data_IF_748355107044
#
_entry.id   IF_748355107044
#
_cell.length_a   1.000
_cell.length_b   1.000
_cell.length_c   1.000
_cell.angle_alpha   90.00
_cell.angle_beta   90.00
_cell.angle_gamma   90.00
#
_symmetry.space_group_name_H-M   'P 1'
#
loop_
_entity.id
_entity.type
_entity.pdbx_description
1 polymer ?
#
# COMPACT_ATOMS: atom_id res chain seq x y z
N UNK A 1 43.96 17.90 29.00
CA UNK A 1 42.90 18.62 28.07
C UNK A 1 42.34 17.96 26.54
N UNK A 2 42.49 16.99 26.56
CA UNK A 2 42.18 15.92 25.33
C UNK A 2 41.09 15.22 25.49
N UNK A 3 40.68 14.72 27.16
CA UNK A 3 39.45 13.74 26.83
C UNK A 3 37.88 14.86 26.98
N UNK A 4 37.75 15.44 26.92
CA UNK A 4 36.67 16.93 27.18
C UNK A 4 36.09 16.73 25.39
N UNK A 5 37.18 16.80 24.40
CA UNK A 5 36.63 16.75 23.20
C UNK A 5 36.47 15.31 22.53
N UNK A 6 36.69 14.31 22.32
CA UNK A 6 35.97 13.12 22.11
C UNK A 6 34.50 13.03 22.64
N UNK A 7 33.78 13.27 23.81
CA UNK A 7 32.44 13.69 24.32
C UNK A 7 31.83 14.28 23.69
N UNK A 8 31.81 15.41 22.92
CA UNK A 8 31.20 16.01 22.30
C UNK A 8 30.89 15.63 20.77
N UNK A 9 31.91 14.63 19.96
CA UNK A 9 32.02 14.19 18.90
C UNK A 9 30.74 13.20 18.74
N UNK A 10 30.92 12.16 20.14
CA UNK A 10 30.12 11.69 19.97
C UNK A 10 28.36 11.30 20.26
N UNK A 11 27.80 12.88 20.96
CA UNK A 11 26.87 13.28 21.12
C UNK A 11 26.19 13.85 20.08
N UNK A 12 27.31 14.80 19.05
CA UNK A 12 26.47 15.56 18.05
C UNK A 12 26.49 14.16 16.84
N UNK A 13 26.86 12.88 16.72
CA UNK A 13 26.29 12.03 15.92
C UNK A 13 24.95 11.33 16.17
N UNK A 14 24.80 11.56 17.29
CA UNK A 14 23.27 10.59 17.72
C UNK A 14 22.37 11.62 17.38
N UNK A 15 22.41 12.99 17.47
CA UNK A 15 21.48 13.49 17.05
C UNK A 15 20.97 13.76 15.74
N UNK A 16 21.72 13.25 14.45
CA UNK A 16 21.37 13.34 13.09
C UNK A 16 21.04 12.26 12.57
N UNK A 17 19.84 11.19 13.50
CA UNK A 17 19.46 10.15 12.64
C UNK A 17 18.25 10.12 13.26
N UNK A 18 17.40 11.83 13.10
CA UNK A 18 16.46 11.65 13.41
C UNK A 18 16.16 11.97 12.28
N UNK A 19 16.15 11.02 11.09
CA UNK A 19 15.27 10.79 9.86
C UNK A 19 13.63 11.04 10.33
N UNK A 20 13.12 12.55 10.18
CA UNK A 20 11.80 12.47 10.39
C UNK A 20 11.25 11.44 9.25
N UNK A 21 10.82 10.12 10.02
CA UNK A 21 9.96 9.28 9.14
C UNK A 21 8.75 10.58 8.76
N UNK A 22 8.75 11.16 8.01
CA UNK A 22 7.26 12.20 7.23
C UNK A 22 5.97 10.60 7.24
N UNK A 23 5.55 10.72 8.44
CA UNK A 23 4.26 10.21 8.48
C UNK A 23 3.32 10.84 7.42
N UNK A 24 3.42 10.33 6.28
CA UNK A 24 2.61 10.59 5.53
C UNK A 24 1.35 10.65 5.94
N UNK A 25 0.96 11.47 6.62
CA UNK A 25 -0.76 11.37 7.04
C UNK A 25 -1.81 10.99 5.95
N UNK A 26 -2.28 9.87 5.76
CA UNK A 26 -3.31 9.92 4.59
C UNK A 26 -4.40 10.71 4.90
N UNK A 27 -4.39 11.95 4.32
CA UNK A 27 -5.67 12.56 4.68
C UNK A 27 -7.01 11.73 4.20
N UNK A 28 -7.52 11.09 4.75
CA UNK A 28 -9.02 11.06 4.86
C UNK A 28 -9.71 12.54 4.68
N UNK A 29 -10.14 11.73 3.45
CA UNK A 29 -11.53 12.96 2.88
C UNK A 29 -12.56 13.08 3.89
N UNK A 30 -13.16 14.60 4.84
CA UNK A 30 -13.50 14.47 5.79
C UNK A 30 -15.80 13.96 5.59
N UNK A 31 -15.46 13.05 6.69
CA UNK A 31 -17.25 12.89 6.19
C UNK A 31 -17.40 11.56 5.20
N UNK A 32 -16.16 10.77 5.09
CA UNK A 32 -16.23 9.57 4.99
C UNK A 32 -15.28 8.49 4.94
N UNK A 33 -15.20 7.35 4.09
CA UNK A 33 -14.52 6.11 4.81
C UNK A 33 -13.03 6.03 3.29
N UNK A 34 -12.70 7.38 2.62
CA UNK A 34 -11.73 7.29 1.60
C UNK A 34 -10.52 7.81 1.86
N UNK A 35 -9.24 7.58 1.56
CA UNK A 35 -8.24 8.13 2.02
C UNK A 35 -7.98 8.72 0.51
N UNK A 36 -7.21 9.61 0.85
CA UNK A 36 -6.76 10.69 -1.04
C UNK A 36 -5.02 10.01 -0.79
N UNK A 37 -4.82 8.97 -2.09
CA UNK A 37 -3.54 8.23 -1.91
C UNK A 37 -3.04 9.42 -2.89
N UNK A 38 -3.31 9.80 -3.93
CA UNK A 38 -2.93 11.20 -4.79
C UNK A 38 -3.96 11.98 -5.58
N UNK A 39 -3.51 12.87 -6.27
CA UNK A 39 -4.08 14.02 -6.92
C UNK A 39 -5.73 13.03 -8.08
N UNK A 40 -5.27 11.82 -8.36
CA UNK A 40 -6.76 11.61 -8.80
C UNK A 40 -6.88 10.01 -8.18
N UNK A 41 -6.13 9.27 -6.93
CA UNK A 41 -6.59 7.90 -6.93
C UNK A 41 -6.79 8.15 -5.24
N UNK A 42 -7.72 7.80 -4.61
CA UNK A 42 -8.48 7.29 -3.32
C UNK A 42 -8.45 5.77 -3.00
N UNK A 43 -8.28 5.47 -1.87
CA UNK A 43 -8.63 4.27 -1.05
C UNK A 43 -9.30 4.42 -0.78
N UNK A 44 -10.19 3.23 -0.41
CA UNK A 44 -12.14 2.82 0.84
C UNK A 44 -11.12 1.76 1.58
N UNK A 45 -10.82 2.35 2.56
CA UNK A 45 -10.16 2.09 3.94
C UNK A 45 -10.91 0.90 4.32
N UNK A 46 -11.88 0.62 4.07
CA UNK A 46 -12.68 -0.27 4.72
C UNK A 46 -13.09 -1.56 3.82
N UNK A 47 -12.52 -1.96 2.59
CA UNK A 47 -12.53 -2.66 1.90
C UNK A 47 -10.74 -2.70 1.12
N UNK A 48 -10.27 -1.89 0.85
CA UNK A 48 -8.98 -1.64 0.45
C UNK A 48 -8.83 -1.17 -1.33
N UNK A 49 -10.29 -1.35 -1.67
CA UNK A 49 -10.34 -0.41 -2.97
C UNK A 49 -9.88 0.51 -3.35
N UNK A 50 -8.71 0.48 -4.90
CA UNK A 50 -8.23 1.71 -5.37
C UNK A 50 -9.26 2.70 -6.64
N UNK A 51 -9.65 3.58 -6.38
CA UNK A 51 -10.14 3.85 -7.21
C UNK A 51 -9.72 5.07 -8.09
N UNK A 52 -9.53 5.02 -9.20
CA UNK A 52 -8.04 5.96 -9.88
C UNK A 52 -9.57 6.54 -10.98
N UNK A 53 -9.89 8.21 -10.97
CA UNK A 53 -10.00 9.29 -12.00
C UNK A 53 -9.79 9.35 -12.92
N UNK A 54 -9.82 9.81 -14.18
CA UNK A 54 -8.99 10.76 -15.13
C UNK A 54 -8.93 11.75 -14.63
N UNK A 55 -9.38 12.91 -13.85
CA UNK A 55 -9.47 13.84 -13.75
C UNK A 55 -9.57 14.37 -12.13
N UNK A 56 -8.65 15.11 -11.66
CA UNK A 56 -9.09 15.61 -10.36
C UNK A 56 -10.82 16.43 -9.57
N UNK A 57 -11.09 16.92 -10.63
CA UNK A 57 -12.11 17.33 -10.71
C UNK A 57 -13.55 15.82 -10.41
N UNK A 58 -13.38 15.29 -11.01
CA UNK A 58 -14.48 13.94 -11.15
C UNK A 58 -14.48 13.70 -9.66
N UNK A 59 -12.97 13.40 -9.00
CA UNK A 59 -12.66 12.28 -7.70
C UNK A 59 -13.34 13.11 -7.06
N UNK A 60 -13.19 14.88 -6.76
CA UNK A 60 -13.86 15.77 -5.79
C UNK A 60 -15.02 15.67 -5.76
N UNK A 61 -15.31 15.32 -6.77
CA UNK A 61 -17.42 15.02 -6.89
C UNK A 61 -17.22 14.02 -6.52
N UNK A 62 -16.56 12.72 -6.60
CA UNK A 62 -17.02 11.72 -6.38
C UNK A 62 -16.86 11.47 -4.74
N UNK A 63 -15.85 11.98 -4.00
CA UNK A 63 -15.90 12.52 -2.49
C UNK A 63 -16.83 13.43 -2.10
N UNK A 64 -17.45 13.92 -2.87
CA UNK A 64 -18.73 15.06 -2.39
C UNK A 64 -19.60 14.17 -2.72
N UNK A 65 -19.83 13.39 -3.30
CA UNK A 65 -21.67 12.64 -3.52
C UNK A 65 -21.15 11.23 -2.20
N UNK A 66 -20.05 11.02 -1.79
CA UNK A 66 -19.88 10.01 -0.90
C UNK A 66 -19.81 10.64 0.70
N UNK A 67 -19.57 11.99 0.85
CA UNK A 67 -19.75 12.85 2.22
C UNK A 67 -20.88 12.82 2.64
N UNK A 68 -20.98 12.17 4.51
CA UNK A 68 -22.36 12.47 4.79
C UNK A 68 -22.63 14.25 5.00
N UNK A 69 -21.84 15.07 4.65
CA UNK A 69 -21.58 16.65 4.80
C UNK A 69 -21.95 17.34 3.57
N UNK A 70 -22.89 16.28 2.67
CA UNK A 70 -24.09 17.07 1.44
C UNK A 70 -24.42 18.39 1.81
N UNK A 71 -23.80 19.30 1.61
CA UNK A 71 -24.70 20.43 1.05
C UNK A 71 -24.73 20.05 -0.20
N UNK A 72 -26.10 21.00 0.02
CA UNK A 72 -27.86 20.87 -1.18
C UNK A 72 -26.74 21.18 -2.73
N UNK A 73 -25.22 22.12 -2.90
CA UNK A 73 -24.93 22.45 -3.89
C UNK A 73 -23.99 21.30 -5.01
N UNK A 74 -24.52 20.85 -5.61
CA UNK A 74 -24.27 19.83 -6.64
C UNK A 74 -23.63 20.83 -7.62
N UNK A 75 -22.29 21.32 -7.18
CA UNK A 75 -21.79 22.41 -8.31
C UNK A 75 -20.83 21.94 -9.54
N UNK A 76 -21.20 20.08 -9.46
CA UNK A 76 -20.37 19.62 -10.51
C UNK A 76 -21.33 19.00 -11.24
N UNK A 77 -22.47 18.95 -11.27
CA UNK A 77 -24.05 18.70 -11.76
C UNK A 77 -24.10 17.03 -11.91
N UNK A 78 -23.31 16.37 -11.51
CA UNK A 78 -22.50 14.73 -11.39
C UNK A 78 -24.35 14.48 -10.75
N UNK A 79 -25.07 13.55 -10.63
CA UNK A 79 -25.99 12.78 -10.71
C UNK A 79 -25.97 11.40 -10.01
N UNK A 80 -24.77 10.63 -10.63
CA UNK A 80 -24.76 9.35 -10.10
C UNK A 80 -23.55 8.74 -10.40
N UNK A 81 -23.07 7.59 -9.94
CA UNK A 81 -21.75 6.78 -10.40
C UNK A 81 -22.07 5.58 -10.09
N UNK A 82 -21.35 4.50 -10.96
CA UNK A 82 -21.48 3.13 -11.27
C UNK A 82 -20.52 2.69 -11.73
N UNK A 83 -20.14 1.27 -11.21
CA UNK A 83 -18.83 0.29 -11.66
C UNK A 83 -19.20 -0.67 -12.73
N UNK A 84 -18.48 -0.92 -13.37
CA UNK A 84 -19.01 -2.22 -14.30
C UNK A 84 -17.84 -2.94 -15.07
N UNK A 85 -17.48 -4.09 -14.69
CA UNK A 85 -16.46 -4.85 -14.72
C UNK A 85 -15.72 -4.60 -15.88
N UNK A 86 -14.58 -4.87 -16.15
CA UNK A 86 -13.79 -4.77 -17.03
C UNK A 86 -13.06 -5.74 -17.66
N UNK A 87 -11.82 -6.51 -17.15
CA UNK A 87 -11.15 -7.55 -17.23
C UNK A 87 -10.53 -7.89 -15.61
N UNK A 88 -10.24 -9.09 -15.65
CA UNK A 88 -9.18 -9.56 -14.43
C UNK A 88 -7.56 -9.82 -15.10
N UNK A 89 -6.24 -9.86 -14.38
CA UNK A 89 -5.12 -10.38 -14.53
C UNK A 89 -4.63 -11.20 -13.95
N UNK A 90 -3.57 -11.86 -13.79
CA UNK A 90 -2.82 -12.30 -12.34
C UNK A 90 -1.82 -11.37 -12.64
N UNK A 91 -1.22 -11.14 -11.17
CA UNK A 91 -0.34 -10.07 -11.07
C UNK A 91 0.63 -10.82 -9.18
N UNK A 92 1.67 -10.31 -9.35
CA UNK A 92 2.51 -10.66 -8.08
C UNK A 92 3.45 -9.82 -7.69
N UNK A 93 3.58 -9.81 -6.27
CA UNK A 93 3.97 -8.41 -5.89
C UNK A 93 5.51 -9.63 -4.86
N UNK A 94 6.30 -8.43 -4.30
CA UNK A 94 7.03 -8.73 -3.80
C UNK A 94 7.77 -7.76 -2.50
N UNK A 95 8.16 -8.20 -1.08
CA UNK A 95 8.27 -7.06 -0.42
C UNK A 95 9.81 -6.73 -0.51
N UNK A 96 10.08 -5.65 0.58
CA UNK A 96 11.97 -5.82 0.58
C UNK A 96 11.81 -6.85 1.79
N UNK A 97 13.13 -6.62 2.08
CA UNK A 97 13.32 -7.14 3.62
C UNK A 97 12.55 -7.28 4.81
N UNK A 98 12.53 -8.78 5.14
CA UNK A 98 11.38 -8.19 6.49
C UNK A 98 12.25 -8.78 7.82
N UNK A 99 13.45 -9.70 7.51
CA UNK A 99 13.66 -9.92 8.68
C UNK A 99 15.63 -9.45 8.60
N UNK A 100 16.03 -8.90 9.20
CA UNK A 100 17.51 -8.65 9.60
C UNK A 100 18.17 -9.83 8.55
N UNK A 101 20.03 -9.17 7.84
CA UNK A 101 20.93 -9.88 7.26
C UNK A 101 21.55 -11.26 8.22
N UNK A 102 21.16 -12.32 7.92
CA UNK A 102 22.35 -13.07 9.22
C UNK A 102 23.45 -13.41 7.79
N UNK A 103 24.65 -13.99 8.73
CA UNK A 103 25.54 -14.58 8.16
C UNK A 103 25.37 -15.69 8.96
N UNK A 104 25.28 -17.00 8.00
CA UNK A 104 25.19 -18.74 8.58
C UNK A 104 26.55 -19.20 9.48
N UNK A 105 27.60 -18.78 9.56
CA UNK A 105 29.16 -18.98 9.97
C UNK A 105 29.17 -20.50 9.23
N UNK A 106 29.91 -21.26 10.35
CA UNK A 106 29.48 -22.54 10.32
C UNK A 106 28.88 -23.71 9.97
N UNK A 107 27.92 -23.21 10.90
CA UNK A 107 26.65 -24.03 10.93
C UNK A 107 25.75 -23.75 10.74
N UNK A 108 25.42 -22.30 9.96
CA UNK A 108 24.25 -22.19 9.40
C UNK A 108 23.49 -21.11 10.33
N UNK A 109 22.67 -20.09 10.13
CA UNK A 109 21.77 -19.92 10.88
C UNK A 109 20.65 -19.65 10.78
N UNK A 110 19.55 -19.78 11.42
CA UNK A 110 17.90 -19.44 11.35
C UNK A 110 17.46 -17.94 11.59
N UNK A 111 16.18 -17.61 10.56
CA UNK A 111 15.99 -16.74 10.28
C UNK A 111 14.74 -16.88 10.71
N UNK A 112 13.34 -16.05 11.85
CA UNK A 112 12.62 -16.63 11.32
C UNK A 112 11.45 -14.91 11.66
N UNK A 113 10.50 -14.99 10.31
CA UNK A 113 9.05 -13.69 10.95
C UNK A 113 8.53 -14.44 11.35
N UNK A 114 7.65 -13.77 12.40
CA UNK A 114 6.40 -14.22 13.22
C UNK A 114 4.81 -13.67 11.72
N UNK A 115 3.83 -14.51 12.19
CA UNK A 115 2.36 -14.14 11.74
C UNK A 115 2.08 -12.48 11.42
N UNK A 116 1.52 -12.20 10.82
CA UNK A 116 1.26 -10.97 10.53
C UNK A 116 2.46 -9.77 9.84
N UNK A 117 3.43 -10.42 9.31
CA UNK A 117 4.31 -9.92 8.69
C UNK A 117 3.36 -9.64 7.29
N UNK A 118 3.77 -8.08 6.74
CA UNK A 118 2.74 -8.23 5.60
C UNK A 118 3.80 -6.81 5.00
N UNK A 119 2.74 -6.39 3.56
CA UNK A 119 3.58 -5.42 2.65
C UNK A 119 2.09 -5.21 1.70
N UNK A 120 2.29 -4.24 1.41
CA UNK A 120 0.87 -4.15 0.31
C UNK A 120 1.15 -3.94 -0.79
N UNK A 121 0.22 -4.76 -2.10
CA UNK A 121 -0.37 -5.03 -3.40
C UNK A 121 -0.06 -3.36 -4.11
N UNK A 122 0.81 -3.42 -4.96
CA UNK A 122 0.69 -2.14 -5.89
C UNK A 122 -0.08 -1.54 -6.40
N UNK A 123 -0.81 -2.43 -6.75
CA UNK A 123 -2.28 -2.53 -7.74
C UNK A 123 -3.63 -1.86 -7.36
N UNK A 124 -3.56 -2.34 -5.62
CA UNK A 124 -4.68 -2.32 -4.75
C UNK A 124 -4.14 -1.71 -3.50
N UNK A 125 -3.30 -1.42 -3.39
CA UNK A 125 -2.94 -0.96 -2.20
C UNK A 125 -3.16 -2.11 -0.39
N UNK A 126 -3.98 -3.38 -0.96
CA UNK A 126 -4.01 -3.77 -0.09
C UNK A 126 -3.07 -4.54 0.79
N UNK A 127 -3.22 -4.58 2.23
CA UNK A 127 -2.21 -5.52 2.93
C UNK A 127 -2.30 -6.76 2.40
N UNK A 128 -1.03 -7.07 2.63
CA UNK A 128 -0.99 -8.76 2.03
C UNK A 128 0.02 -9.25 3.23
N UNK A 129 -0.45 -10.40 3.94
CA UNK A 129 -0.13 -10.98 5.10
C UNK A 129 0.43 -12.24 5.09
N UNK A 130 1.29 -12.63 6.18
CA UNK A 130 1.65 -13.90 6.73
C UNK A 130 0.41 -14.50 7.09
N UNK A 131 -0.30 -15.51 7.24
CA UNK A 131 -1.25 -16.18 8.48
C UNK A 131 -0.53 -16.58 9.38
N UNK A 132 0.79 -17.24 9.54
CA UNK A 132 1.56 -18.22 10.43
C UNK A 132 2.94 -17.66 10.77
N UNK A 133 4.01 -18.34 11.58
CA UNK A 133 5.60 -17.67 11.62
C UNK A 133 5.93 -18.74 10.59
N UNK A 134 7.57 -18.44 10.02
CA UNK A 134 7.70 -19.11 9.30
C UNK A 134 9.58 -18.68 9.55
N UNK A 135 9.99 -20.07 9.34
CA UNK A 135 11.55 -20.38 9.46
C UNK A 135 12.19 -20.86 8.72
N UNK A 136 13.54 -20.19 7.97
CA UNK A 136 14.06 -20.33 7.03
C UNK A 136 15.83 -20.39 7.79
N UNK A 137 16.34 -21.67 7.29
CA UNK A 137 17.96 -21.85 7.30
C UNK A 137 18.71 -20.91 6.64
N UNK A 138 19.64 -20.00 6.54
CA UNK A 138 20.73 -19.78 6.39
C UNK A 138 21.64 -20.24 5.86
N UNK A 139 22.22 -20.96 4.54
CA UNK A 139 23.37 -22.68 4.14
C UNK A 139 24.41 -21.70 4.94
N UNK A 140 25.58 -22.50 5.41
CA UNK A 140 27.08 -22.17 5.92
C UNK A 140 27.52 -21.32 4.75
N UNK A 141 28.63 -20.25 5.42
CA UNK A 141 29.24 -19.19 4.78
C UNK A 141 28.61 -18.52 3.89
N UNK A 142 27.01 -18.56 4.16
CA UNK A 142 26.30 -17.37 3.05
C UNK A 142 25.33 -16.69 4.25
N UNK A 143 25.14 -14.96 3.43
CA UNK A 143 24.40 -14.52 3.90
C UNK A 143 22.55 -15.04 3.22
N UNK A 144 21.87 -14.11 4.12
CA UNK A 144 20.60 -14.47 3.77
C UNK A 144 20.05 -13.47 4.86
N UNK A 145 18.62 -12.81 3.89
CA UNK A 145 17.22 -12.43 4.80
C UNK A 145 16.03 -12.97 4.28
N UNK A 146 14.98 -12.95 5.03
CA UNK A 146 14.00 -13.36 4.06
C UNK A 146 12.85 -12.11 3.70
N UNK A 147 12.36 -11.89 2.86
CA UNK A 147 11.02 -11.46 1.80
C UNK A 147 9.98 -12.15 1.81
N UNK A 148 8.67 -11.69 1.56
CA UNK A 148 7.07 -12.49 0.92
C UNK A 148 7.60 -11.97 -0.82
N UNK A 149 7.07 -13.23 -0.87
CA UNK A 149 5.95 -12.41 -2.51
C UNK A 149 4.62 -13.25 -2.02
N UNK A 150 3.91 -12.42 -3.20
CA UNK A 150 2.65 -12.82 -3.51
C UNK A 150 1.87 -13.25 -4.69
N UNK A 151 0.73 -13.40 -4.68
CA UNK A 151 -0.09 -13.94 -6.28
C UNK A 151 -1.17 -13.99 -5.88
N UNK A 152 -1.69 -12.64 -6.71
CA UNK A 152 -3.21 -12.92 -6.55
C UNK A 152 -3.25 -12.14 -7.98
N UNK A 153 -5.48 -12.58 -7.97
CA UNK A 153 -6.01 -12.13 -9.54
C UNK A 153 -6.29 -10.35 -8.90
N UNK A 154 -6.09 -9.58 -9.82
CA UNK A 154 -6.52 -7.66 -10.04
C UNK A 154 -8.05 -7.95 -10.77
N UNK A 155 -8.82 -7.71 -10.14
CA UNK A 155 -10.10 -7.27 -10.84
C UNK A 155 -10.33 -5.45 -10.92
N UNK A 156 -10.37 -5.56 -12.29
CA UNK A 156 -10.54 -4.12 -12.61
C UNK A 156 -12.40 -3.91 -13.25
N UNK A 157 -12.64 -2.75 -12.56
CA UNK A 157 -13.61 -2.53 -13.17
C UNK A 157 -13.95 -0.79 -13.48
N UNK A 158 -14.29 -0.44 -14.66
CA UNK A 158 -14.85 0.81 -15.11
C UNK A 158 -15.75 1.86 -14.22
N UNK A 159 -15.36 2.69 -13.87
CA UNK A 159 -16.18 4.03 -13.12
C UNK A 159 -16.83 4.53 -14.00
N UNK A 160 -17.99 5.36 -14.21
CA UNK A 160 -18.76 5.73 -15.13
C UNK A 160 -19.53 6.68 -14.17
N UNK A 161 -19.80 7.63 -14.79
CA UNK A 161 -20.60 8.79 -14.12
C UNK A 161 -21.55 9.60 -14.98
N UNK A 162 -22.67 9.74 -14.54
CA UNK A 162 -24.05 10.41 -15.33
C UNK A 162 -24.41 11.56 -14.75
N UNK A 163 -24.40 12.86 -15.31
CA UNK A 163 -24.55 13.94 -15.33
C UNK A 163 -26.20 14.35 -14.75
N UNK A 164 -26.50 15.02 -13.88
CA UNK A 164 -27.95 15.98 -13.95
C UNK A 164 -28.62 16.40 -15.21
N UNK A 165 -29.86 15.41 -15.49
CA UNK A 165 -30.63 16.34 -16.76
C UNK A 165 -30.09 15.17 -18.13
N UNK A 166 -29.40 14.20 -18.22
CA UNK A 166 -28.63 13.32 -18.68
C UNK A 166 -29.28 11.93 -18.60
N UNK A 167 -29.28 11.40 -19.45
CA UNK A 167 -29.41 9.54 -19.02
C UNK A 167 -28.61 9.01 -19.94
N UNK A 168 -26.97 9.89 -19.94
CA UNK A 168 -26.09 9.34 -20.68
C UNK A 168 -24.63 9.18 -19.80
N UNK A 169 -24.29 7.68 -19.56
CA UNK A 169 -23.35 7.39 -18.92
C UNK A 169 -21.72 8.00 -19.35
N UNK A 170 -20.99 8.59 -18.69
CA UNK A 170 -19.40 8.94 -18.99
C UNK A 170 -18.41 8.00 -18.60
N UNK A 171 -17.25 7.81 -19.16
CA UNK A 171 -15.86 7.24 -18.13
C UNK A 171 -15.55 7.97 -17.30
N UNK A 172 -15.34 7.64 -16.12
CA UNK A 172 -14.77 8.55 -15.19
C UNK A 172 -13.33 8.36 -14.59
N UNK A 173 -13.53 6.73 -14.94
CA UNK A 173 -12.14 6.20 -14.24
C UNK A 173 -12.19 4.81 -13.74
N UNK A 174 -11.03 4.23 -13.21
CA UNK A 174 -11.41 2.48 -13.09
C UNK A 174 -11.13 2.65 -11.45
N UNK A 175 -11.16 1.45 -10.95
CA UNK A 175 -10.96 0.58 -9.77
C UNK A 175 -10.68 -0.84 -10.15
N UNK A 176 -10.43 -1.03 -8.95
CA UNK A 176 -8.90 -2.01 -8.73
C UNK A 176 -9.21 -2.68 -7.55
N UNK A 177 -9.20 -3.95 -7.07
CA UNK A 177 -9.53 -4.89 -6.13
C UNK A 177 -8.74 -5.80 -6.41
N UNK A 178 -8.16 -6.97 -5.36
CA UNK A 178 -7.76 -8.37 -5.84
C UNK A 178 -8.38 -9.55 -4.45
N UNK A 179 -8.17 -10.29 -5.12
CA UNK A 179 -8.46 -11.72 -5.36
C UNK A 179 -7.73 -13.15 -5.26
N UNK A 180 -7.97 -14.01 -4.74
CA UNK A 180 -6.98 -15.20 -4.86
C UNK A 180 -5.69 -15.27 -4.24
N UNK A 181 -5.65 -14.25 -3.51
CA UNK A 181 -4.78 -14.22 -2.23
C UNK A 181 -4.02 -15.59 -2.15
N UNK A 182 -2.55 -15.85 -2.66
CA UNK A 182 -1.84 -16.27 -1.88
C UNK A 182 0.06 -15.80 -1.48
N UNK A 183 0.22 -15.86 -0.16
CA UNK A 183 1.03 -15.42 0.42
C UNK A 183 2.10 -16.40 0.85
N UNK A 184 3.77 -16.34 0.59
CA UNK A 184 4.93 -16.85 1.21
C UNK A 184 6.03 -16.41 1.30
N UNK A 185 6.83 -17.21 2.02
CA UNK A 185 7.88 -16.27 2.64
C UNK A 185 8.91 -17.05 1.62
N UNK A 186 9.77 -16.01 1.07
CA UNK A 186 11.40 -16.44 0.31
C UNK A 186 12.79 -15.80 1.28
N UNK A 187 13.48 -17.43 1.04
CA UNK A 187 15.19 -16.63 1.43
C UNK A 187 15.92 -16.55 0.48
N UNK A 188 16.37 -15.40 0.67
CA UNK A 188 17.59 -14.98 -0.40
C UNK A 188 18.36 -14.82 0.34
N UNK A 189 19.79 -15.42 -0.36
CA UNK A 189 20.95 -16.09 -0.08
C UNK A 189 21.90 -15.52 -0.98
N UNK A 190 22.91 -14.86 -0.78
CA UNK A 190 24.27 -14.22 -1.19
C UNK A 190 25.42 -14.46 -1.07
N UNK A 191 26.86 -14.70 -1.29
CA UNK A 191 28.70 -15.15 -0.81
C UNK A 191 28.73 -14.16 -0.77
#
# INVERSE_FOLDING_TARGET
MIKLKILFFSVLSSLLFLVTASTVFADIYPGTNYEIVSNRIIKDINTGELLSFYTTELRDAYLESKSMYQTRSNATGVADYRTKYSHSYESSATSGALSSTAYGGKAGATLTIGAGASFSAPESGVGLSLNHSVSHNVPPYTYGYIRLKASYIVNVRKLEVRYLGTNKWVPAGETSTISNISVWSELVTWK
#
